data_IF_787398020863
#
_entry.id   IF_787398020863
#
_cell.length_a   1.000
_cell.length_b   1.000
_cell.length_c   1.000
_cell.angle_alpha   90.00
_cell.angle_beta   90.00
_cell.angle_gamma   90.00
#
_symmetry.space_group_name_H-M   'P 1'
#
loop_
_entity.id
_entity.type
_entity.pdbx_description
1 polymer ?
#
# COMPACT_ATOMS: atom_id res chain seq x y z
N UNK A 1 -23.49 -44.39 -5.24
CA UNK A 1 -23.40 -43.39 -6.38
C UNK A 1 -21.91 -42.72 -5.89
N UNK A 2 -20.93 -43.21 -6.06
CA UNK A 2 -19.70 -42.42 -5.76
C UNK A 2 -19.89 -41.02 -6.66
N UNK A 3 -19.91 -40.07 -5.48
CA UNK A 3 -19.62 -39.02 -5.79
C UNK A 3 -17.82 -38.30 -5.90
N UNK A 4 -17.82 -37.95 -7.55
CA UNK A 4 -16.65 -37.79 -7.76
C UNK A 4 -17.04 -36.23 -7.66
N UNK A 5 -15.96 -35.69 -6.47
CA UNK A 5 -16.12 -34.18 -6.35
C UNK A 5 -15.23 -33.76 -7.07
N UNK A 6 -15.69 -32.92 -8.06
CA UNK A 6 -14.93 -32.17 -9.19
C UNK A 6 -13.24 -31.39 -8.50
N UNK A 7 -12.60 -32.43 -9.78
CA UNK A 7 -10.87 -31.85 -9.20
C UNK A 7 -10.87 -30.50 -9.86
N UNK A 8 -10.67 -29.89 -8.34
CA UNK A 8 -10.15 -28.23 -8.06
C UNK A 8 -9.03 -28.44 -8.94
N UNK A 9 -9.59 -27.15 -9.77
CA UNK A 9 -7.98 -26.46 -10.60
C UNK A 9 -6.85 -26.11 -9.45
N UNK A 10 -5.63 -25.86 -9.50
CA UNK A 10 -4.63 -25.36 -9.11
C UNK A 10 -5.33 -24.12 -8.48
N UNK A 11 -6.28 -23.13 -8.85
CA UNK A 11 -6.14 -21.92 -9.28
C UNK A 11 -7.44 -21.75 -8.35
N UNK A 12 -8.40 -23.32 -8.11
CA UNK A 12 -9.57 -22.89 -7.37
C UNK A 12 -9.22 -23.65 -5.95
N UNK A 13 -8.17 -24.23 -5.69
CA UNK A 13 -7.35 -25.08 -4.58
C UNK A 13 -6.99 -23.50 -3.75
N UNK A 14 -6.64 -22.73 -4.43
CA UNK A 14 -5.75 -21.61 -3.79
C UNK A 14 -6.74 -21.02 -2.96
N UNK A 15 -7.84 -20.55 -4.05
CA UNK A 15 -8.98 -19.88 -3.38
C UNK A 15 -9.84 -20.32 -2.25
N UNK A 16 -10.22 -21.68 -2.51
CA UNK A 16 -10.49 -22.04 -1.15
C UNK A 16 -9.31 -22.19 -0.28
N UNK A 17 -8.45 -22.40 0.02
CA UNK A 17 -7.13 -22.12 0.95
C UNK A 17 -7.68 -20.41 1.69
N UNK A 18 -7.87 -19.49 0.42
CA UNK A 18 -7.51 -18.00 0.84
C UNK A 18 -9.60 -17.86 1.66
N UNK A 19 -10.18 -18.85 1.28
CA UNK A 19 -11.79 -18.33 1.92
C UNK A 19 -11.60 -18.76 3.19
N UNK A 20 -10.88 -20.29 3.46
CA UNK A 20 -10.97 -21.07 4.82
C UNK A 20 -10.27 -20.26 5.59
N UNK A 21 -8.99 -19.05 5.41
CA UNK A 21 -8.13 -18.74 5.95
C UNK A 21 -8.47 -17.32 6.40
N UNK A 22 -9.12 -16.56 5.58
CA UNK A 22 -10.45 -15.56 5.92
C UNK A 22 -11.31 -16.31 6.95
N UNK A 23 -12.12 -17.36 7.09
CA UNK A 23 -13.11 -17.99 7.57
C UNK A 23 -12.52 -17.70 9.07
N UNK A 24 -11.22 -18.22 9.14
CA UNK A 24 -10.65 -18.39 10.75
C UNK A 24 -10.41 -17.24 10.95
N UNK A 25 -10.33 -16.22 10.44
CA UNK A 25 -10.42 -15.14 10.94
C UNK A 25 -11.44 -13.96 11.28
N UNK A 26 -12.66 -14.41 10.85
CA UNK A 26 -13.90 -14.21 11.02
C UNK A 26 -14.48 -14.59 12.21
N UNK A 27 -14.11 -16.12 12.44
CA UNK A 27 -14.39 -16.99 13.95
C UNK A 27 -13.94 -16.11 15.06
N UNK A 28 -12.39 -16.09 14.75
CA UNK A 28 -11.47 -15.57 15.82
C UNK A 28 -12.17 -14.44 16.45
N UNK A 29 -12.39 -13.50 15.30
CA UNK A 29 -13.06 -11.94 15.72
C UNK A 29 -14.36 -11.61 16.35
N UNK A 30 -15.56 -12.98 16.42
CA UNK A 30 -16.09 -13.28 17.22
C UNK A 30 -15.86 -14.06 18.76
N UNK A 31 -14.65 -14.14 18.86
CA UNK A 31 -14.03 -14.70 20.53
C UNK A 31 -13.15 -13.29 20.90
N UNK A 32 -13.49 -11.70 20.11
CA UNK A 32 -13.65 -10.76 20.59
C UNK A 32 -11.48 -10.20 21.63
N UNK A 33 -10.39 -11.53 20.58
CA UNK A 33 -9.11 -11.28 21.43
C UNK A 33 -8.47 -10.75 20.16
N UNK A 34 -9.42 -10.69 18.93
CA UNK A 34 -8.38 -10.62 17.52
C UNK A 34 -8.36 -9.20 17.50
N UNK A 35 -6.32 -8.76 16.94
CA UNK A 35 -5.83 -8.02 16.72
C UNK A 35 -5.25 -7.41 15.37
N UNK A 36 -5.91 -6.58 14.82
CA UNK A 36 -5.35 -5.65 13.61
C UNK A 36 -4.00 -4.96 13.87
N UNK A 37 -3.91 -4.79 15.17
CA UNK A 37 -2.62 -4.00 15.32
C UNK A 37 -1.56 -4.71 15.99
N UNK A 38 -0.63 -4.24 16.14
CA UNK A 38 0.73 -5.26 17.05
C UNK A 38 0.32 -6.35 17.80
N UNK A 39 0.64 -7.12 17.83
CA UNK A 39 0.02 -8.24 19.16
C UNK A 39 0.06 -7.83 20.50
N UNK A 40 -0.94 -8.12 21.45
CA UNK A 40 -0.69 -8.12 22.89
C UNK A 40 0.57 -8.73 23.16
N UNK A 41 0.86 -8.28 24.54
CA UNK A 41 1.98 -8.81 25.20
C UNK A 41 1.50 -10.12 25.70
N UNK A 42 0.45 -10.54 26.16
CA UNK A 42 -0.36 -11.34 26.98
C UNK A 42 -1.03 -12.49 26.07
N UNK A 43 -0.95 -11.70 24.21
CA UNK A 43 -1.28 -12.90 23.01
C UNK A 43 -0.55 -14.51 23.35
N UNK A 44 -1.10 -15.27 23.15
CA UNK A 44 -0.82 -17.07 22.82
C UNK A 44 0.12 -16.98 21.47
N UNK A 45 0.74 -18.20 21.96
CA UNK A 45 1.14 -18.27 20.05
C UNK A 45 0.01 -18.26 19.19
N UNK A 46 -1.13 -19.22 19.65
CA UNK A 46 -2.11 -19.65 18.17
C UNK A 46 -2.44 -18.16 18.09
N UNK A 47 -3.07 -17.20 19.28
CA UNK A 47 -3.63 -15.88 19.17
C UNK A 47 -2.76 -15.03 18.01
N UNK A 48 -1.34 -14.92 18.47
CA UNK A 48 -0.26 -14.21 17.33
C UNK A 48 -0.68 -14.43 15.88
N UNK A 49 -0.51 -16.04 15.70
CA UNK A 49 -0.32 -16.60 14.34
C UNK A 49 -1.95 -16.66 13.49
N UNK A 50 -2.65 -16.57 14.51
CA UNK A 50 -4.41 -16.17 14.01
C UNK A 50 -4.65 -14.72 13.13
N UNK A 51 -3.96 -13.83 14.06
CA UNK A 51 -4.15 -12.53 14.36
C UNK A 51 -2.81 -12.03 12.76
N UNK A 52 -1.91 -12.65 12.64
CA UNK A 52 -0.50 -12.64 11.93
C UNK A 52 -1.65 -12.94 10.24
N UNK A 53 -2.33 -14.34 10.44
CA UNK A 53 -2.96 -14.95 9.09
C UNK A 53 -4.33 -13.78 8.91
N UNK A 54 -4.85 -13.07 10.04
CA UNK A 54 -6.42 -12.42 9.38
C UNK A 54 -5.91 -11.10 8.85
N UNK A 55 -4.55 -10.30 9.27
CA UNK A 55 -3.64 -9.28 9.16
C UNK A 55 -3.43 -9.40 7.40
N UNK A 56 -2.98 -10.53 7.02
CA UNK A 56 -2.43 -10.65 5.62
C UNK A 56 -3.91 -10.95 5.08
N UNK A 57 -4.70 -11.69 5.20
CA UNK A 57 -6.09 -12.21 4.33
C UNK A 57 -6.66 -10.83 3.87
N UNK A 58 -6.55 -10.74 4.84
CA UNK A 58 -7.46 -8.48 4.79
C UNK A 58 -7.01 -7.91 3.53
N UNK A 59 -5.86 -7.63 3.77
CA UNK A 59 -4.86 -6.89 2.26
C UNK A 59 -4.94 -6.97 1.28
N UNK A 60 -4.98 -6.11 0.37
CA UNK A 60 -5.27 -6.19 -1.09
C UNK A 60 -3.36 -6.56 -1.49
N UNK A 61 -3.19 -7.39 -2.02
CA UNK A 61 -1.62 -7.54 -1.69
C UNK A 61 -0.99 -7.51 -3.21
N UNK A 62 -0.03 -6.87 -3.38
CA UNK A 62 0.91 -6.78 -4.68
C UNK A 62 2.20 -6.27 -4.17
N UNK A 63 2.67 -6.27 -5.51
CA UNK A 63 4.25 -6.33 -5.70
C UNK A 63 4.97 -5.02 -4.84
N UNK A 64 5.78 -5.33 -3.68
CA UNK A 64 6.05 -4.24 -2.82
C UNK A 64 5.71 -3.82 -1.86
N UNK A 65 4.57 -4.71 -1.46
CA UNK A 65 3.71 -4.53 0.07
C UNK A 65 4.48 -5.51 1.24
N UNK A 66 5.73 -5.93 1.27
CA UNK A 66 6.44 -6.56 2.05
C UNK A 66 6.45 -7.90 2.28
N UNK A 67 5.39 -8.20 1.65
CA UNK A 67 4.76 -9.66 1.86
C UNK A 67 5.66 -10.90 1.53
N UNK A 68 6.91 -10.39 0.04
CA UNK A 68 7.43 -11.66 -0.15
C UNK A 68 9.08 -10.93 0.07
N UNK A 69 9.40 -9.90 0.32
CA UNK A 69 10.28 -9.24 0.63
C UNK A 69 10.75 -8.67 2.27
N UNK A 70 10.68 -9.61 2.82
CA UNK A 70 10.60 -9.68 4.08
C UNK A 70 11.51 -8.69 5.25
N UNK A 71 12.94 -8.86 3.91
CA UNK A 71 14.19 -8.39 4.67
C UNK A 71 14.39 -7.14 4.40
N UNK A 72 13.20 -6.34 3.16
CA UNK A 72 13.27 -4.85 3.20
C UNK A 72 12.97 -4.04 3.71
N UNK A 73 13.33 -2.88 4.43
CA UNK A 73 12.59 -2.20 5.36
C UNK A 73 11.30 -1.64 4.40
N UNK A 74 10.54 -0.88 5.62
CA UNK A 74 9.49 -0.27 4.64
C UNK A 74 9.23 1.08 4.62
N UNK A 75 8.62 2.07 3.76
CA UNK A 75 8.73 3.42 4.13
C UNK A 75 7.82 3.75 4.55
N UNK A 76 7.89 4.82 5.52
CA UNK A 76 6.61 5.25 6.26
C UNK A 76 5.72 6.86 5.17
N UNK A 77 4.94 6.29 4.44
CA UNK A 77 4.01 7.27 3.30
C UNK A 77 3.57 8.34 4.27
N UNK A 78 3.41 9.50 4.11
CA UNK A 78 2.85 10.57 4.44
C UNK A 78 1.54 10.48 3.43
N UNK A 79 1.64 9.87 2.03
CA UNK A 79 0.72 9.93 1.07
C UNK A 79 1.51 10.09 -0.35
N UNK A 80 1.00 9.70 -1.05
CA UNK A 80 1.55 9.20 -2.22
C UNK A 80 0.49 9.92 -3.83
N UNK A 81 1.20 10.12 -4.83
CA UNK A 81 0.39 10.85 -6.32
C UNK A 81 0.91 10.01 -6.86
N UNK A 82 -0.15 9.62 -8.07
CA UNK A 82 0.42 8.80 -9.58
C UNK A 82 0.22 9.62 -10.60
N UNK A 83 1.28 10.09 -11.25
CA UNK A 83 0.90 10.62 -12.59
C UNK A 83 1.11 10.03 -13.93
N UNK A 84 0.36 9.15 -14.47
CA UNK A 84 0.08 8.63 -15.83
C UNK A 84 -0.58 9.50 -16.97
N UNK A 85 -0.51 9.39 -18.01
CA UNK A 85 -0.87 9.78 -19.40
C UNK A 85 -2.45 9.14 -19.44
N UNK A 86 -2.98 10.42 -19.90
CA UNK A 86 -4.23 10.01 -19.56
C UNK A 86 -5.23 9.78 -18.24
N UNK A 87 -4.44 9.90 -17.10
CA UNK A 87 -5.16 9.94 -15.87
C UNK A 87 -4.28 10.53 -15.02
N UNK A 88 -4.63 11.81 -14.86
CA UNK A 88 -3.67 12.75 -13.85
C UNK A 88 -4.92 13.10 -12.86
N UNK A 89 -4.35 13.22 -11.41
CA UNK A 89 -4.76 13.54 -10.48
C UNK A 89 -5.67 14.81 -10.19
N UNK A 90 -7.08 14.77 -9.54
CA UNK A 90 -8.02 15.95 -9.67
C UNK A 90 -7.33 16.78 -9.24
N UNK A 91 -8.01 18.23 -9.72
CA UNK A 91 -7.48 19.12 -9.61
C UNK A 91 -5.52 19.92 -10.44
N UNK A 92 -5.60 18.88 -11.21
CA UNK A 92 -4.29 19.04 -11.74
C UNK A 92 -5.26 19.37 -13.44
N UNK A 93 -4.78 20.56 -13.50
CA UNK A 93 -5.06 21.00 -15.10
C UNK A 93 -4.16 21.20 -15.84
N UNK A 94 -2.80 20.72 -15.86
CA UNK A 94 -1.34 20.42 -16.40
C UNK A 94 -1.60 19.04 -17.34
N UNK A 95 -1.01 19.00 -18.34
CA UNK A 95 -1.05 17.53 -18.94
C UNK A 95 0.05 16.68 -18.55
N UNK A 96 0.59 15.69 -18.64
CA UNK A 96 1.21 14.27 -17.60
C UNK A 96 2.94 14.99 -18.29
N UNK A 97 3.02 15.60 -19.65
CA UNK A 97 4.03 15.67 -19.81
C UNK A 97 4.59 17.48 -19.03
N UNK A 98 3.58 17.95 -19.11
CA UNK A 98 4.23 19.52 -18.14
C UNK A 98 4.33 19.15 -16.58
N UNK A 99 3.41 17.84 -16.04
CA UNK A 99 3.87 17.60 -15.07
C UNK A 99 5.41 16.93 -14.41
N UNK A 100 5.67 16.26 -15.33
CA UNK A 100 6.72 15.50 -15.54
C UNK A 100 8.21 16.88 -15.71
N UNK A 101 7.76 17.90 -16.61
CA UNK A 101 8.99 18.68 -16.65
C UNK A 101 8.64 19.54 -15.69
N UNK A 102 7.99 19.69 -14.88
CA UNK A 102 8.01 20.83 -13.43
C UNK A 102 8.55 19.98 -12.30
N UNK A 103 7.94 18.31 -12.32
CA UNK A 103 8.81 17.65 -11.60
C UNK A 103 10.36 17.21 -11.57
N UNK A 104 10.50 17.64 -12.80
CA UNK A 104 12.09 17.07 -13.43
C UNK A 104 12.83 15.78 -13.72
N UNK A 105 11.21 14.91 -14.26
CA UNK A 105 11.75 13.88 -14.89
C UNK A 105 11.05 13.68 -16.39
N UNK A 106 11.53 12.69 -16.97
CA UNK A 106 11.43 12.90 -18.34
C UNK A 106 9.98 11.95 -18.59
N UNK A 107 9.36 12.27 -19.15
CA UNK A 107 7.84 11.19 -19.68
C UNK A 107 7.74 9.84 -19.85
N UNK A 108 7.24 8.80 -19.44
CA UNK A 108 7.15 7.70 -19.92
C UNK A 108 5.83 7.08 -19.56
N UNK A 109 5.64 5.96 -20.54
CA UNK A 109 4.25 5.75 -20.71
C UNK A 109 4.09 4.62 -19.48
N UNK A 110 4.66 4.19 -18.68
CA UNK A 110 4.04 3.63 -17.66
C UNK A 110 3.78 4.76 -16.46
N UNK A 111 4.18 6.02 -16.40
CA UNK A 111 3.68 7.33 -15.56
C UNK A 111 4.83 7.24 -14.50
N UNK A 112 4.31 8.17 -13.43
CA UNK A 112 5.66 8.14 -12.26
C UNK A 112 4.72 8.24 -11.09
N UNK A 113 5.26 7.51 -9.92
CA UNK A 113 4.58 7.66 -8.76
C UNK A 113 6.04 9.10 -7.64
N UNK A 114 4.75 9.34 -6.93
CA UNK A 114 5.57 10.47 -6.21
C UNK A 114 5.46 9.77 -4.70
N UNK A 115 5.97 9.40 -3.61
CA UNK A 115 6.48 9.31 -2.41
C UNK A 115 6.27 10.19 -1.65
N UNK A 116 5.45 10.70 -0.61
CA UNK A 116 6.12 11.72 0.14
C UNK A 116 6.05 11.08 1.35
N UNK A 117 7.38 11.33 1.73
CA UNK A 117 7.82 10.78 2.99
C UNK A 117 8.81 11.83 3.56
N UNK A 118 9.66 11.30 5.03
CA UNK A 118 10.73 12.16 5.52
C UNK A 118 12.07 11.61 5.10
N UNK A 119 12.94 12.23 5.24
CA UNK A 119 14.70 11.87 5.22
C UNK A 119 15.02 11.51 6.88
N UNK A 120 16.01 10.68 6.90
CA UNK A 120 16.59 10.87 8.44
C UNK A 120 16.30 12.06 9.51
N UNK A 121 16.76 12.73 8.65
CA UNK A 121 16.87 13.88 9.51
C UNK A 121 14.78 14.53 10.12
N UNK A 122 14.05 13.71 9.76
CA UNK A 122 12.87 14.16 9.61
C UNK A 122 12.33 15.41 8.92
N UNK A 123 13.18 15.64 7.77
CA UNK A 123 12.60 17.06 6.67
C UNK A 123 11.63 16.21 5.78
N UNK A 124 10.43 17.02 5.42
CA UNK A 124 9.66 16.25 4.10
C UNK A 124 10.18 16.30 2.96
N UNK A 125 10.35 15.14 2.53
CA UNK A 125 11.09 14.91 0.74
C UNK A 125 10.29 14.07 0.14
N UNK A 126 9.72 14.04 -1.33
CA UNK A 126 9.21 13.48 -2.83
C UNK A 126 10.78 12.78 -3.03
N UNK A 127 10.14 11.40 -2.71
CA UNK A 127 10.68 10.18 -3.99
C UNK A 127 10.07 10.59 -5.06
N UNK A 128 10.47 10.52 -6.31
CA UNK A 128 10.05 10.52 -7.66
C UNK A 128 10.00 8.69 -8.20
N UNK A 129 9.15 7.98 -8.19
CA UNK A 129 10.02 6.40 -8.42
C UNK A 129 9.11 6.15 -9.37
N UNK A 130 9.48 4.51 -10.09
CA UNK A 130 9.23 3.94 -11.39
C UNK A 130 7.64 2.90 -10.89
N UNK A 131 7.55 2.54 -9.11
CA UNK A 131 7.02 1.75 -8.50
C UNK A 131 5.10 2.29 -8.87
N UNK A 132 5.14 2.29 -9.73
CA UNK A 132 3.80 2.98 -10.21
C UNK A 132 2.12 1.54 -9.66
N UNK A 133 2.73 0.40 -10.26
CA UNK A 133 1.36 -0.39 -9.55
C UNK A 133 1.37 -0.69 -8.14
N UNK A 134 2.85 -1.09 -7.78
CA UNK A 134 2.86 -0.78 -6.13
C UNK A 134 2.07 0.46 -5.47
N UNK A 135 2.13 1.54 -5.95
CA UNK A 135 1.27 2.66 -5.46
C UNK A 135 -0.26 2.63 -5.59
N UNK A 136 -0.67 1.62 -6.64
CA UNK A 136 -2.15 1.57 -7.32
C UNK A 136 -2.38 0.57 -5.88
N UNK A 137 -1.91 -0.63 -5.93
CA UNK A 137 -1.94 -1.43 -4.34
C UNK A 137 -2.23 -0.81 -3.45
N UNK A 138 -0.86 0.35 -2.96
CA UNK A 138 -1.23 1.03 -1.61
C UNK A 138 -2.84 1.85 -1.34
N UNK A 139 -2.97 2.37 -3.09
CA UNK A 139 -4.18 3.64 -3.28
C UNK A 139 -5.63 2.52 -2.75
N UNK A 140 -5.30 1.00 -3.25
CA UNK A 140 -6.81 0.29 -2.93
C UNK A 140 -6.67 0.11 -1.38
N UNK A 141 -5.77 -0.50 -0.78
CA UNK A 141 -5.90 -0.41 0.23
C UNK A 141 -6.03 0.84 1.43
N UNK A 142 -5.59 2.06 1.31
CA UNK A 142 -5.82 2.96 2.05
C UNK A 142 -7.19 3.79 1.83
N UNK A 143 -7.87 3.32 0.39
CA UNK A 143 -9.22 3.49 0.34
C UNK A 143 -10.49 3.01 1.84
N UNK A 144 -9.50 1.86 1.47
CA UNK A 144 -10.09 0.82 2.71
C UNK A 144 -9.53 1.14 4.21
N UNK A 145 -9.11 2.54 4.31
CA UNK A 145 -8.37 2.78 5.71
C UNK A 145 -7.78 1.65 5.77
N UNK A 146 -6.70 1.19 5.67
CA UNK A 146 -5.76 0.14 6.02
C UNK A 146 -4.50 0.69 5.58
N UNK A 147 -3.73 1.67 6.74
CA UNK A 147 -2.26 2.05 7.12
C UNK A 147 -1.30 0.85 6.69
N UNK A 148 -1.26 0.97 4.71
CA UNK A 148 -0.01 -0.42 4.90
C UNK A 148 0.96 1.01 3.95
N UNK A 149 2.45 0.28 4.40
CA UNK A 149 3.58 1.33 3.81
C UNK A 149 4.40 0.44 2.95
N UNK A 150 4.40 0.96 1.75
CA UNK A 150 5.37 -0.16 0.71
C UNK A 150 6.62 -0.16 1.75
N UNK A 151 7.78 -1.16 0.61
CA UNK A 151 9.08 -1.15 1.40
C UNK A 151 9.77 -0.37 0.33
N UNK A 152 10.97 0.28 1.18
CA UNK A 152 11.88 0.90 0.58
C UNK A 152 11.82 0.90 -0.83
N UNK A 153 12.11 1.76 -2.11
CA UNK A 153 12.17 1.27 -3.53
C UNK A 153 13.70 0.85 -3.58
N UNK A 154 13.95 0.05 -4.66
CA UNK A 154 15.25 -0.35 -5.15
C UNK A 154 16.09 1.39 -5.75
N UNK A 155 17.25 1.47 -5.87
CA UNK A 155 18.02 2.82 -6.13
C UNK A 155 17.46 2.67 -7.54
N UNK A 156 17.83 1.69 -8.48
CA UNK A 156 17.07 1.64 -9.95
C UNK A 156 15.66 2.42 -10.00
N UNK A 157 14.99 2.16 -9.20
CA UNK A 157 13.22 3.00 -9.25
C UNK A 157 13.53 4.26 -8.72
N UNK A 158 14.39 4.77 -8.79
CA UNK A 158 14.60 6.07 -8.03
C UNK A 158 15.03 6.70 -8.83
N UNK A 159 14.04 7.93 -9.80
CA UNK A 159 14.42 8.47 -10.74
C UNK A 159 15.37 10.06 -9.97
N UNK A 160 14.40 10.57 -9.10
CA UNK A 160 14.80 11.51 -8.15
C UNK A 160 14.52 11.98 -6.43
N UNK A 161 14.75 12.61 -5.70
CA UNK A 161 14.40 12.80 -4.61
C UNK A 161 14.59 14.38 -4.89
N UNK A 162 13.15 14.72 -4.35
CA UNK A 162 12.95 16.60 -3.70
C UNK A 162 12.81 16.86 -2.29
N UNK A 163 13.38 17.78 -2.08
CA UNK A 163 12.74 18.57 -0.60
C UNK A 163 11.70 18.94 -0.90
N UNK A 164 10.80 18.35 0.42
CA UNK A 164 9.49 18.98 0.71
C UNK A 164 8.35 17.61 0.03
N UNK A 165 7.18 17.84 -0.28
CA UNK A 165 6.27 17.31 -0.38
C UNK A 165 5.97 18.13 -1.81
N UNK A 166 5.73 17.15 -2.49
CA UNK A 166 4.79 17.88 -4.30
C UNK A 166 4.00 17.15 -4.54
N UNK A 167 2.95 17.75 -5.82
CA UNK A 167 1.74 17.48 -5.99
C UNK A 167 0.44 17.41 -5.51
N UNK A 168 -0.38 17.20 -6.04
CA UNK A 168 -1.75 16.23 -5.38
C UNK A 168 -1.38 15.08 -4.60
N UNK A 169 -1.76 14.64 -3.52
CA UNK A 169 -1.46 14.01 -2.13
C UNK A 169 -2.95 13.31 -2.01
N UNK A 170 -2.55 11.86 -2.31
CA UNK A 170 -3.68 10.85 -1.36
C UNK A 170 -3.07 10.75 -0.49
N UNK A 171 -3.38 11.15 1.24
CA UNK A 171 -2.78 10.88 2.12
C UNK A 171 -3.01 9.56 2.68
N UNK A 172 -1.84 8.74 3.14
CA UNK A 172 -2.37 7.54 3.95
C UNK A 172 -3.11 7.73 5.28
N UNK A 173 -3.22 6.53 5.54
CA UNK A 173 -4.26 6.94 7.36
C UNK A 173 -3.50 6.88 7.79
N UNK A 174 -2.06 7.25 8.42
CA UNK A 174 -1.44 7.27 9.21
C UNK A 174 -0.74 8.71 8.77
N UNK A 175 -0.96 9.42 7.47
CA UNK A 175 -0.53 10.75 6.78
C UNK A 175 -1.51 11.70 7.87
N UNK A 176 -2.71 11.56 7.55
CA UNK A 176 -4.12 12.18 7.47
C UNK A 176 -4.14 11.78 9.31
N UNK A 177 -3.67 11.31 10.28
CA UNK A 177 -3.91 11.07 11.93
C UNK A 177 -2.46 12.09 11.93
N UNK A 178 -1.79 12.29 11.32
CA UNK A 178 -0.63 12.67 11.47
C UNK A 178 -0.47 14.06 10.85
N UNK A 179 -0.76 14.39 10.18
CA UNK A 179 -1.16 16.16 9.76
C UNK A 179 -2.44 16.43 9.69
N UNK A 180 -3.50 16.09 10.38
CA UNK A 180 -4.99 16.73 11.07
C UNK A 180 -5.37 16.86 9.40
N UNK A 181 -5.19 16.72 8.45
CA UNK A 181 -5.98 17.07 6.99
C UNK A 181 -6.46 15.93 6.03
N UNK A 182 -7.85 15.52 7.80
CA UNK A 182 -8.61 14.12 6.99
C UNK A 182 -9.57 14.93 5.68
N UNK A 183 -9.06 14.71 4.20
CA UNK A 183 -9.99 14.99 3.27
C UNK A 183 -9.87 16.24 2.62
N UNK A 184 -8.56 16.64 2.89
CA UNK A 184 -7.88 17.90 1.94
C UNK A 184 -7.03 17.61 0.83
N UNK A 185 -7.35 18.07 -0.44
CA UNK A 185 -5.89 18.31 -1.31
C UNK A 185 -5.77 19.69 -0.75
N UNK A 186 -4.18 19.26 -0.86
CA UNK A 186 -3.32 20.84 -0.67
C UNK A 186 -3.31 21.15 -2.32
N UNK A 187 -3.64 22.58 -2.41
CA UNK A 187 -3.38 23.12 -3.59
C UNK A 187 -2.41 23.84 -3.67
#
# INVERSE_FOLDING_TARGET
MTTTEPELSELDYLREIERLAYRIGVEASNEGWLSFAPDPADATALQRSVNALARATRHYHFEGDGCLEEERPLVRLAGAGLFKPGVMPAGVDESYEEACARIGVEARPQGWALWNTWDEDRRAVTMVVTAVETTEGLFRNWALGRALDPVVPLPSQVALVRTGWIGPITFSPRGVRRTGRGGQPLS
#
